data_IF_900056921312
#
_entry.id   IF_900056921312
#
_cell.length_a   1.000
_cell.length_b   1.000
_cell.length_c   1.000
_cell.angle_alpha   90.00
_cell.angle_beta   90.00
_cell.angle_gamma   90.00
#
_symmetry.space_group_name_H-M   'P 1'
#
loop_
_entity.id
_entity.type
_entity.pdbx_description
1 polymer ?
#
# COMPACT_ATOMS: atom_id res chain seq x y z
N UNK A 1 -21.71 9.98 4.47
CA UNK A 1 -20.77 11.56 4.84
C UNK A 1 -19.20 10.89 4.54
N UNK A 2 -18.71 10.73 5.36
CA UNK A 2 -16.55 10.34 5.76
C UNK A 2 -16.75 9.33 4.47
N UNK A 3 -17.23 7.99 4.72
CA UNK A 3 -16.35 6.98 3.82
C UNK A 3 -16.70 7.06 2.24
N UNK A 4 -17.37 8.04 2.08
CA UNK A 4 -17.50 8.57 0.56
C UNK A 4 -16.33 9.60 0.22
N UNK A 5 -16.17 10.58 1.57
CA UNK A 5 -15.43 11.45 0.95
C UNK A 5 -13.74 11.05 0.92
N UNK A 6 -13.43 9.52 1.65
CA UNK A 6 -12.23 9.18 2.19
C UNK A 6 -12.40 8.03 0.45
N UNK A 7 -12.84 7.63 -0.06
CA UNK A 7 -13.09 6.85 -1.08
C UNK A 7 -12.49 7.78 -2.89
N UNK A 8 -13.28 8.88 -2.12
CA UNK A 8 -12.85 9.87 -3.28
C UNK A 8 -11.71 10.65 -3.09
N UNK A 9 -11.32 11.30 -1.77
CA UNK A 9 -10.15 12.03 -2.04
C UNK A 9 -8.78 11.51 -1.22
N UNK A 10 -8.74 10.40 -0.94
CA UNK A 10 -7.28 9.40 -0.87
C UNK A 10 -7.52 8.64 -2.08
N UNK A 11 -5.93 8.40 -3.14
CA UNK A 11 -6.26 7.36 -3.96
C UNK A 11 -6.27 6.09 -3.21
N UNK A 12 -7.43 5.93 -2.17
CA UNK A 12 -7.77 4.92 -1.60
C UNK A 12 -9.06 4.40 -2.59
N UNK A 13 -8.87 3.39 -3.17
CA UNK A 13 -9.48 2.13 -3.41
C UNK A 13 -10.65 1.63 -2.94
N UNK A 14 -11.05 2.21 -1.90
CA UNK A 14 -12.22 1.65 -0.85
C UNK A 14 -11.99 2.61 0.26
N UNK A 15 -13.53 2.81 1.22
CA UNK A 15 -13.66 3.55 2.32
C UNK A 15 -12.55 2.64 3.26
N UNK A 16 -12.25 3.72 4.54
CA UNK A 16 -11.71 3.16 5.24
C UNK A 16 -12.33 2.12 6.18
N UNK A 17 -11.61 1.04 7.00
CA UNK A 17 -11.90 0.32 7.84
C UNK A 17 -13.27 1.08 8.13
N UNK A 18 -14.23 0.04 9.34
CA UNK A 18 -15.50 0.32 9.36
C UNK A 18 -16.78 0.90 8.40
N UNK A 19 -16.17 2.17 7.63
CA UNK A 19 -16.82 2.83 6.76
C UNK A 19 -17.64 1.94 5.42
N UNK A 20 -18.10 2.09 4.87
CA UNK A 20 -18.76 1.49 3.51
C UNK A 20 -19.52 2.35 2.74
N UNK A 21 -19.94 2.11 1.24
CA UNK A 21 -20.99 2.76 0.48
C UNK A 21 -22.14 2.04 0.61
N UNK A 22 -22.18 0.95 0.75
CA UNK A 22 -23.63 -0.12 1.19
C UNK A 22 -24.68 0.40 2.11
N UNK A 23 -25.90 1.06 1.89
CA UNK A 23 -26.29 0.89 3.06
C UNK A 23 -26.49 -0.35 3.86
N UNK A 24 -26.54 -1.31 3.69
CA UNK A 24 -27.40 -2.57 4.08
C UNK A 24 -26.02 -3.31 4.63
N UNK A 25 -24.65 -2.84 3.92
CA UNK A 25 -23.76 -3.61 4.30
C UNK A 25 -22.81 -3.18 6.02
N UNK A 26 -22.31 -3.79 6.65
CA UNK A 26 -21.27 -3.16 7.70
C UNK A 26 -20.23 -4.14 7.56
N UNK A 27 -19.35 -3.30 7.98
CA UNK A 27 -17.61 -3.44 7.96
C UNK A 27 -17.14 -3.76 9.51
N UNK A 28 -16.28 -4.60 9.54
CA UNK A 28 -15.60 -4.56 10.60
C UNK A 28 -14.66 -3.34 10.85
N UNK A 29 -14.08 -2.73 11.81
CA UNK A 29 -13.03 -1.73 12.48
C UNK A 29 -12.14 -2.41 12.54
N UNK A 30 -10.60 -2.00 12.66
CA UNK A 30 -9.58 -2.33 13.37
C UNK A 30 -9.89 -2.25 14.72
N UNK A 31 -8.97 -3.79 14.99
CA UNK A 31 -9.60 -4.37 16.11
C UNK A 31 -10.58 -4.94 16.50
N UNK A 32 -11.72 -5.01 15.27
CA UNK A 32 -13.12 -5.49 15.74
C UNK A 32 -12.68 -6.84 15.32
N UNK A 33 -13.49 -8.11 15.70
CA UNK A 33 -14.15 -9.26 15.09
C UNK A 33 -15.66 -9.61 15.68
N UNK A 34 -16.24 -10.06 14.59
CA UNK A 34 -17.48 -11.12 15.13
C UNK A 34 -17.36 -12.64 15.56
N UNK A 35 -18.27 -12.45 16.68
CA UNK A 35 -18.49 -14.02 17.11
C UNK A 35 -20.14 -14.30 16.96
N UNK A 36 -19.74 -15.33 16.16
CA UNK A 36 -21.35 -15.77 15.68
C UNK A 36 -21.51 -17.30 16.76
N UNK A 37 -23.04 -16.96 17.69
CA UNK A 37 -23.20 -18.13 18.19
C UNK A 37 -25.14 -18.05 17.93
N UNK A 38 -25.43 -18.96 17.98
CA UNK A 38 -26.87 -19.35 18.03
C UNK A 38 -27.65 -18.86 17.52
N UNK A 39 -27.10 -18.53 15.95
CA UNK A 39 -27.96 -17.51 15.07
C UNK A 39 -27.36 -15.92 15.11
N UNK A 40 -27.20 -15.68 16.20
CA UNK A 40 -26.66 -14.05 16.30
C UNK A 40 -25.27 -13.84 16.16
N UNK A 41 -24.99 -12.85 16.02
CA UNK A 41 -24.00 -12.05 15.47
C UNK A 41 -23.25 -11.08 16.97
N UNK A 42 -22.24 -11.33 17.53
CA UNK A 42 -21.62 -10.03 18.03
C UNK A 42 -20.43 -8.97 17.72
N UNK A 43 -20.12 -8.16 17.82
CA UNK A 43 -19.35 -7.22 17.16
C UNK A 43 -18.24 -7.21 18.25
N UNK A 44 -17.27 -7.67 18.90
CA UNK A 44 -16.15 -7.42 19.97
C UNK A 44 -15.50 -6.68 19.52
N UNK A 45 -15.00 -5.81 20.26
CA UNK A 45 -13.98 -4.93 20.78
C UNK A 45 -12.81 -5.37 21.15
N UNK A 46 -11.80 -5.94 20.65
CA UNK A 46 -10.51 -5.93 20.97
C UNK A 46 -9.48 -4.91 21.86
N UNK A 47 -9.21 -4.70 23.03
CA UNK A 47 -8.64 -4.12 23.42
C UNK A 47 -6.87 -3.85 23.46
N UNK A 48 -6.53 -2.77 22.31
CA UNK A 48 -5.06 -2.78 21.96
C UNK A 48 -4.06 -2.74 23.45
N UNK A 49 -3.39 -3.61 23.96
CA UNK A 49 -2.17 -3.82 24.53
C UNK A 49 -0.89 -2.46 23.87
N UNK A 50 -0.66 -1.95 24.92
CA UNK A 50 0.25 -1.26 24.50
C UNK A 50 1.49 -1.72 24.42
N UNK A 51 2.14 -2.21 24.24
CA UNK A 51 3.93 -2.44 23.24
C UNK A 51 4.75 -1.45 24.42
N UNK A 52 5.49 -2.69 25.53
CA UNK A 52 6.74 -1.87 25.97
C UNK A 52 7.54 -1.44 24.86
N UNK A 53 8.01 -0.19 25.42
CA UNK A 53 9.13 0.14 24.07
C UNK A 53 10.73 0.04 25.09
N UNK A 54 11.90 -0.21 23.76
CA UNK A 54 13.57 -0.74 24.46
C UNK A 54 14.21 0.57 23.74
N UNK A 55 15.18 0.14 24.24
CA UNK A 55 16.38 0.80 23.27
C UNK A 55 16.31 0.40 21.82
N UNK A 56 16.79 1.09 20.68
CA UNK A 56 16.97 0.11 19.77
C UNK A 56 18.24 -0.21 19.47
N UNK A 57 18.71 -1.61 19.92
CA UNK A 57 19.71 -2.33 19.31
C UNK A 57 20.10 -2.38 17.38
N UNK A 58 20.35 -1.85 17.00
CA UNK A 58 20.67 -1.89 15.37
C UNK A 58 21.27 -3.50 14.96
N UNK A 59 22.04 -4.05 15.47
CA UNK A 59 22.49 -5.14 14.61
C UNK A 59 21.72 -6.71 15.14
N UNK A 60 20.79 -6.38 16.31
CA UNK A 60 19.75 -7.55 17.00
C UNK A 60 18.41 -7.43 16.38
N UNK A 61 17.94 -5.74 15.80
CA UNK A 61 16.51 -5.52 15.40
C UNK A 61 16.84 -5.80 14.17
N UNK A 62 18.08 -5.66 12.84
CA UNK A 62 18.70 -5.76 11.63
C UNK A 62 18.66 -7.15 11.93
N UNK A 63 18.81 -8.12 12.77
CA UNK A 63 19.07 -9.29 12.07
C UNK A 63 17.36 -10.20 11.96
N UNK A 64 17.19 -9.53 13.54
CA UNK A 64 15.80 -9.95 13.37
C UNK A 64 14.47 -9.55 12.61
N UNK A 65 14.61 -8.11 12.32
CA UNK A 65 14.23 -8.31 11.03
C UNK A 65 14.14 -9.51 9.74
N UNK A 66 15.53 -8.87 9.48
CA UNK A 66 15.85 -9.88 8.28
C UNK A 66 15.48 -11.45 8.08
N UNK A 67 15.36 -12.23 9.25
CA UNK A 67 14.66 -13.67 9.87
C UNK A 67 13.16 -13.63 9.42
N UNK A 68 12.95 -12.59 10.25
CA UNK A 68 11.31 -12.86 9.89
C UNK A 68 10.85 -12.13 8.93
N UNK A 69 11.39 -11.12 7.89
CA UNK A 69 11.11 -11.29 6.65
C UNK A 69 11.27 -12.14 5.96
N UNK A 70 12.23 -13.08 5.57
CA UNK A 70 12.64 -14.48 5.48
C UNK A 70 11.72 -15.56 5.66
N UNK A 71 11.71 -15.95 6.83
CA UNK A 71 10.63 -16.79 7.27
C UNK A 71 9.37 -16.49 6.49
N UNK A 72 8.89 -14.81 6.66
CA UNK A 72 7.38 -14.63 6.03
C UNK A 72 7.40 -15.22 4.40
N UNK A 73 8.47 -14.65 3.76
CA UNK A 73 8.56 -15.30 1.99
C UNK A 73 8.48 -16.21 2.25
N UNK A 74 8.90 -17.00 2.92
CA UNK A 74 9.27 -18.80 2.89
C UNK A 74 8.27 -19.43 3.01
N UNK A 75 7.37 -18.97 4.14
CA UNK A 75 5.86 -19.13 4.67
C UNK A 75 5.05 -19.41 3.48
N UNK A 76 5.07 -18.31 2.75
CA UNK A 76 4.02 -18.01 1.91
C UNK A 76 4.15 -18.71 0.13
N UNK A 77 5.78 -18.76 0.03
CA UNK A 77 6.35 -19.12 -0.95
C UNK A 77 5.57 -20.59 -1.85
N UNK A 78 5.75 -21.03 -2.94
CA UNK A 78 5.55 -22.35 -3.43
C UNK A 78 6.02 -23.13 -4.28
N UNK A 79 6.65 -24.54 -3.64
CA UNK A 79 7.68 -25.42 -4.51
C UNK A 79 7.79 -25.38 -5.95
N UNK A 80 6.71 -25.08 -6.32
CA UNK A 80 5.94 -25.17 -7.75
C UNK A 80 6.25 -23.36 -8.58
N UNK A 81 6.73 -22.69 -7.63
CA UNK A 81 7.45 -21.32 -8.70
C UNK A 81 7.00 -20.00 -7.89
N UNK A 82 7.72 -19.38 -8.21
CA UNK A 82 7.11 -17.66 -7.30
C UNK A 82 7.04 -16.84 -8.14
N UNK A 83 6.04 -15.65 -8.57
CA UNK A 83 6.09 -14.51 -8.90
C UNK A 83 6.01 -13.27 -8.28
N UNK A 84 6.34 -12.49 -8.67
CA UNK A 84 6.57 -10.98 -7.67
C UNK A 84 6.05 -9.98 -8.96
N UNK A 85 5.32 -9.08 -8.34
CA UNK A 85 4.75 -7.81 -8.91
C UNK A 85 6.53 -6.63 -8.72
N UNK A 86 6.89 -6.28 -10.24
CA UNK A 86 7.95 -6.03 -9.28
C UNK A 86 8.13 -4.34 -10.27
N UNK A 87 8.01 -3.14 -9.53
CA UNK A 87 7.96 -1.65 -9.60
C UNK A 87 9.21 -0.91 -9.04
N UNK A 88 10.09 -1.96 -9.30
CA UNK A 88 11.90 -1.27 -9.07
C UNK A 88 12.09 -0.68 -7.97
N UNK A 89 11.01 -0.34 -6.74
CA UNK A 89 11.22 0.11 -5.35
C UNK A 89 11.74 -1.07 -4.72
N UNK A 90 12.47 -0.82 -3.33
CA UNK A 90 12.67 -1.39 -2.32
C UNK A 90 12.14 -3.03 -1.81
N UNK A 91 11.00 -2.38 -1.93
CA UNK A 91 10.24 -3.75 -1.23
C UNK A 91 9.88 -4.77 -2.29
N UNK A 92 9.64 -4.38 -3.48
CA UNK A 92 9.35 -5.06 -4.46
C UNK A 92 10.61 -5.55 -4.78
N UNK A 93 11.47 -5.41 -4.88
CA UNK A 93 13.14 -5.99 -5.12
C UNK A 93 13.95 -6.62 -4.27
N UNK A 94 12.98 -5.65 -2.56
CA UNK A 94 13.50 -7.22 -1.71
C UNK A 94 12.92 -8.65 -2.08
N UNK A 95 11.93 -8.92 -1.87
CA UNK A 95 11.00 -9.32 -2.03
C UNK A 95 11.73 -10.97 -3.50
N UNK A 96 11.52 -9.94 -4.35
CA UNK A 96 12.21 -10.74 -5.78
C UNK A 96 14.00 -11.39 -5.20
N UNK A 97 14.96 -10.56 -4.04
CA UNK A 97 15.92 -11.50 -3.67
C UNK A 97 15.82 -12.62 -2.90
N UNK A 98 15.03 -12.07 -2.30
CA UNK A 98 14.66 -13.42 -1.43
C UNK A 98 14.15 -14.67 -1.86
N UNK A 99 13.38 -14.38 -2.58
CA UNK A 99 12.77 -15.66 -3.65
C UNK A 99 13.93 -16.11 -4.26
N UNK A 100 15.03 -15.26 -5.22
CA UNK A 100 15.98 -15.90 -5.71
C UNK A 100 16.94 -16.44 -4.94
N UNK A 101 17.55 -15.73 -3.54
CA UNK A 101 18.24 -16.49 -2.33
C UNK A 101 17.86 -18.19 -2.34
N UNK A 102 16.37 -18.18 -1.94
CA UNK A 102 15.58 -19.00 -1.44
C UNK A 102 15.64 -20.05 -2.63
N UNK A 103 15.19 -19.79 -3.51
CA UNK A 103 14.51 -20.73 -4.59
C UNK A 103 15.17 -21.09 -5.89
N UNK A 104 16.51 -19.88 -6.35
CA UNK A 104 16.57 -19.92 -7.42
C UNK A 104 15.81 -18.52 -8.44
N UNK A 105 16.69 -18.14 -9.31
CA UNK A 105 16.29 -17.45 -10.75
C UNK A 105 15.00 -18.00 -11.34
N UNK A 106 15.49 -19.65 -11.73
CA UNK A 106 14.82 -20.73 -12.61
C UNK A 106 13.36 -20.64 -11.74
N UNK A 107 13.09 -20.65 -10.95
CA UNK A 107 12.00 -20.84 -9.77
C UNK A 107 11.09 -19.54 -9.28
N UNK A 108 11.38 -18.20 -9.72
CA UNK A 108 11.11 -17.06 -9.48
C UNK A 108 11.01 -16.25 -11.34
N UNK A 109 9.54 -15.85 -11.71
CA UNK A 109 9.32 -14.72 -12.25
C UNK A 109 9.02 -13.41 -11.67
N UNK A 110 9.13 -12.12 -12.54
CA UNK A 110 8.61 -11.11 -12.44
C UNK A 110 7.75 -10.34 -13.22
N UNK A 111 6.78 -9.71 -13.08
CA UNK A 111 5.97 -9.14 -13.84
C UNK A 111 5.71 -7.84 -13.55
N UNK A 112 5.47 -6.70 -14.53
CA UNK A 112 5.07 -4.95 -14.34
C UNK A 112 4.37 -5.14 -15.42
N UNK A 113 3.43 -3.62 -15.30
CA UNK A 113 2.95 -3.38 -16.13
C UNK A 113 3.53 -1.88 -16.85
N UNK A 114 3.09 -1.90 -18.21
CA UNK A 114 3.35 -0.67 -19.00
C UNK A 114 1.91 0.34 -19.06
N UNK A 115 2.38 1.55 -18.33
CA UNK A 115 1.13 2.13 -18.48
C UNK A 115 1.01 3.33 -19.76
N UNK A 116 -0.38 2.95 -20.16
CA UNK A 116 -0.83 3.66 -21.40
C UNK A 116 -1.89 4.73 -21.26
N UNK A 117 -1.86 6.18 -21.10
CA UNK A 117 -2.82 6.66 -20.45
C UNK A 117 -3.31 7.56 -21.88
N UNK A 118 -2.81 7.99 -22.67
CA UNK A 118 -3.47 9.10 -23.50
C UNK A 118 -1.90 8.73 -24.62
N UNK A 119 -2.20 9.39 -26.13
CA UNK A 119 -2.07 9.16 -27.18
C UNK A 119 -0.50 10.81 -26.90
N UNK A 120 -0.68 11.36 -26.11
CA UNK A 120 0.08 12.21 -26.36
C UNK A 120 1.50 12.53 -25.47
N UNK A 121 0.62 11.63 -24.26
CA UNK A 121 1.72 11.32 -22.65
C UNK A 121 2.36 10.12 -23.19
N UNK A 122 2.40 8.69 -23.76
CA UNK A 122 2.47 8.01 -24.28
C UNK A 122 2.71 7.22 -23.00
N UNK A 123 3.94 6.38 -23.13
CA UNK A 123 4.07 5.11 -22.02
C UNK A 123 4.25 6.33 -20.86
N UNK A 124 4.03 6.11 -19.59
CA UNK A 124 3.32 7.04 -18.46
C UNK A 124 5.16 6.62 -17.52
N UNK A 125 4.75 5.35 -17.47
CA UNK A 125 6.02 4.81 -16.27
C UNK A 125 8.02 4.61 -16.80
N UNK A 126 7.80 4.68 -17.73
CA UNK A 126 9.19 4.34 -18.40
C UNK A 126 10.19 3.98 -18.25
N UNK A 127 10.64 5.63 -16.88
CA UNK A 127 11.72 4.67 -15.60
C UNK A 127 12.02 3.90 -14.99
N UNK A 128 10.41 3.41 -14.50
CA UNK A 128 10.61 2.05 -13.52
C UNK A 128 10.45 0.88 -14.20
N UNK A 129 9.99 0.98 -15.66
CA UNK A 129 10.22 -0.66 -16.70
C UNK A 129 11.63 -0.75 -16.91
N UNK A 130 12.54 0.07 -16.98
CA UNK A 130 13.96 0.10 -17.26
C UNK A 130 14.41 -0.09 -15.89
N UNK A 131 14.21 0.23 -14.66
CA UNK A 131 15.03 -0.32 -13.54
C UNK A 131 14.32 -1.95 -13.25
N UNK A 132 13.38 -1.84 -12.98
CA UNK A 132 12.66 -3.02 -12.82
C UNK A 132 12.90 -4.53 -14.08
N UNK A 133 13.51 -3.82 -15.38
CA UNK A 133 14.15 -4.77 -16.18
C UNK A 133 15.74 -4.84 -15.92
N UNK A 134 16.48 -3.78 -15.30
CA UNK A 134 17.61 -3.97 -14.66
C UNK A 134 17.95 -5.08 -13.50
N UNK A 135 16.86 -5.06 -12.31
CA UNK A 135 16.90 -5.42 -11.29
C UNK A 135 16.61 -6.97 -11.80
N UNK A 136 15.71 -7.63 -13.07
CA UNK A 136 15.52 -8.61 -13.21
C UNK A 136 17.08 -9.72 -13.90
N UNK A 137 17.60 -8.55 -14.68
CA UNK A 137 18.84 -8.92 -15.42
C UNK A 137 19.90 -9.12 -14.09
N UNK A 138 19.69 -8.64 -13.60
CA UNK A 138 20.75 -8.63 -12.50
C UNK A 138 20.96 -10.12 -11.60
N UNK A 139 18.84 -10.89 -11.51
CA UNK A 139 19.07 -11.60 -10.87
C UNK A 139 18.84 -12.72 -11.61
N UNK A 140 18.62 -12.65 -13.04
CA UNK A 140 18.72 -13.18 -13.55
C UNK A 140 17.23 -14.07 -14.09
N UNK A 141 15.95 -13.08 -13.69
CA UNK A 141 15.03 -13.44 -13.62
C UNK A 141 14.12 -12.84 -14.78
N UNK A 142 13.28 -13.80 -15.20
CA UNK A 142 12.44 -13.09 -16.20
C UNK A 142 11.52 -12.58 -16.06
N UNK A 143 11.28 -11.00 -16.60
CA UNK A 143 10.33 -9.69 -16.46
C UNK A 143 9.41 -9.97 -17.84
N UNK A 144 8.11 -10.02 -17.16
CA UNK A 144 7.12 -10.23 -18.14
C UNK A 144 6.43 -9.17 -17.90
N UNK A 145 6.01 -8.61 -19.40
CA UNK A 145 5.49 -6.78 -18.99
C UNK A 145 3.74 -6.61 -19.51
N UNK A 146 2.68 -6.52 -19.58
CA UNK A 146 1.80 -6.50 -19.34
C UNK A 146 1.10 -5.05 -19.53
N UNK A 147 0.17 -5.08 -20.78
CA UNK A 147 -0.07 -3.53 -21.61
C UNK A 147 -0.98 -2.95 -20.92
N UNK A 148 -1.01 -2.11 -20.08
CA UNK A 148 -2.30 -1.22 -19.41
C UNK A 148 -2.83 0.12 -20.82
N UNK A 149 -3.30 -0.55 -22.05
CA UNK A 149 -3.58 0.72 -22.30
C UNK A 149 -5.40 1.28 -22.24
N UNK A 150 -5.05 2.10 -21.56
CA UNK A 150 -6.11 2.68 -21.30
C UNK A 150 -6.88 3.68 -22.35
N UNK A 151 -5.61 4.38 -23.28
CA UNK A 151 -6.09 5.09 -24.17
C UNK A 151 -7.53 4.55 -25.35
N UNK A 152 -6.66 3.33 -25.50
CA UNK A 152 -7.55 2.20 -26.49
C UNK A 152 -8.74 1.45 -25.93
N UNK A 153 -8.20 0.71 -24.68
CA UNK A 153 -8.70 -0.01 -23.99
C UNK A 153 -9.91 -0.07 -22.85
N UNK A 154 -9.97 1.11 -22.08
CA UNK A 154 -10.52 2.05 -21.24
C UNK A 154 -11.96 1.47 -21.19
N UNK A 155 -13.03 1.59 -22.17
CA UNK A 155 -14.32 0.90 -22.13
C UNK A 155 -14.41 -0.72 -22.00
N UNK A 156 -13.49 -1.20 -22.23
CA UNK A 156 -13.38 -2.63 -22.92
C UNK A 156 -13.41 -3.00 -20.83
N UNK A 157 -12.25 -2.57 -20.45
CA UNK A 157 -11.72 -2.56 -19.14
C UNK A 157 -12.89 -2.92 -18.36
N UNK A 158 -13.34 -1.41 -18.44
CA UNK A 158 -14.35 -0.94 -17.41
C UNK A 158 -15.86 -2.10 -17.60
N UNK A 159 -16.08 -2.26 -18.99
CA UNK A 159 -17.03 -3.20 -19.09
C UNK A 159 -16.79 -4.89 -17.81
N UNK A 160 -15.69 -5.56 -18.53
CA UNK A 160 -14.82 -6.07 -17.81
C UNK A 160 -15.08 -6.65 -16.15
N UNK A 161 -14.76 -5.44 -15.70
CA UNK A 161 -14.11 -5.02 -14.27
C UNK A 161 -15.60 -4.56 -13.84
N UNK A 162 -16.40 -3.71 -13.73
CA UNK A 162 -17.23 -2.87 -13.16
C UNK A 162 -18.17 -3.53 -12.27
N UNK A 163 -18.71 -5.11 -13.02
CA UNK A 163 -19.22 -5.80 -11.60
C UNK A 163 -18.32 -6.74 -10.49
N UNK A 164 -17.10 -6.63 -10.71
CA UNK A 164 -16.34 -7.38 -10.11
C UNK A 164 -15.82 -5.59 -8.95
N UNK A 165 -16.07 -4.91 -9.34
CA UNK A 165 -15.31 -3.63 -8.55
C UNK A 165 -16.36 -3.10 -7.64
N UNK A 166 -17.68 -3.36 -8.62
CA UNK A 166 -18.72 -2.86 -7.73
C UNK A 166 -19.00 -4.12 -6.27
N UNK A 167 -19.11 -5.55 -6.17
CA UNK A 167 -19.11 -6.16 -5.82
C UNK A 167 -18.16 -6.21 -4.21
N UNK A 168 -16.75 -5.53 -4.89
CA UNK A 168 -16.08 -5.71 -3.51
C UNK A 168 -15.66 -3.63 -3.61
N UNK A 169 -16.45 -3.12 -3.26
CA UNK A 169 -16.71 -1.54 -3.11
C UNK A 169 -15.54 -1.08 -3.25
N UNK A 170 -14.97 -1.51 -4.73
CA UNK A 170 -13.47 -0.92 -5.28
C UNK A 170 -14.18 0.32 -6.36
N UNK A 171 -13.70 1.50 -5.91
CA UNK A 171 -14.41 3.26 -6.64
C UNK A 171 -13.08 3.58 -7.45
N UNK A 172 -11.73 2.96 -7.30
CA UNK A 172 -10.47 4.01 -8.02
C UNK A 172 -10.65 3.44 -9.69
N UNK A 173 -10.37 4.07 -10.50
CA UNK A 173 -10.15 3.93 -11.37
C UNK A 173 -8.42 3.29 -11.90
N UNK A 174 -7.76 3.21 -11.01
CA UNK A 174 -6.26 2.81 -10.46
C UNK A 174 -6.87 1.51 -10.24
N UNK A 175 -7.31 0.99 -10.09
CA UNK A 175 -7.40 -0.91 -9.81
C UNK A 175 -7.74 -1.09 -11.23
N UNK A 176 -8.03 -0.94 -11.97
CA UNK A 176 -8.36 -1.56 -13.16
C UNK A 176 -7.48 -2.19 -13.87
N UNK A 177 -5.81 -1.96 -13.76
CA UNK A 177 -4.63 -1.93 -13.99
C UNK A 177 -4.32 -3.06 -12.99
N UNK A 178 -4.36 -3.03 -11.51
CA UNK A 178 -4.45 -4.64 -10.95
C UNK A 178 -5.10 -5.71 -11.21
N UNK A 179 -6.50 -5.25 -11.49
CA UNK A 179 -7.18 -6.53 -12.17
C UNK A 179 -6.94 -6.93 -13.51
N UNK A 180 -6.12 -6.44 -14.31
CA UNK A 180 -5.60 -6.46 -15.75
C UNK A 180 -4.37 -7.41 -15.44
N UNK A 181 -3.49 -6.88 -14.52
CA UNK A 181 -2.03 -7.43 -13.88
C UNK A 181 -2.56 -9.05 -13.16
N UNK A 182 -3.34 -9.00 -12.28
CA UNK A 182 -3.64 -9.90 -11.78
C UNK A 182 -4.65 -11.05 -12.35
N UNK A 183 -5.13 -10.82 -13.55
CA UNK A 183 -6.16 -11.59 -14.21
C UNK A 183 -5.01 -12.31 -15.32
N UNK A 184 -3.59 -11.34 -16.08
CA UNK A 184 -3.03 -12.17 -16.97
C UNK A 184 -1.92 -13.19 -15.96
N UNK A 185 -1.85 -12.96 -14.64
CA UNK A 185 -0.98 -13.61 -13.66
C UNK A 185 -1.95 -15.02 -13.43
N UNK A 186 -3.34 -14.57 -13.08
CA UNK A 186 -3.99 -15.72 -13.01
C UNK A 186 -4.06 -16.93 -14.21
N UNK A 187 -4.14 -16.15 -15.16
CA UNK A 187 -4.34 -16.77 -16.48
C UNK A 187 -2.82 -17.44 -16.73
N UNK A 188 -1.57 -17.48 -16.51
CA UNK A 188 -0.49 -17.41 -16.67
C UNK A 188 0.19 -18.68 -15.71
N UNK A 189 -0.51 -19.04 -14.55
CA UNK A 189 0.15 -19.49 -13.38
C UNK A 189 -0.34 -20.90 -13.36
N UNK A 190 0.48 -21.75 -13.02
CA UNK A 190 -0.05 -22.97 -12.17
C UNK A 190 0.97 -23.76 -10.69
N UNK A 191 0.10 -23.05 -9.82
CA UNK A 191 0.24 -22.87 -8.73
C UNK A 191 1.55 -22.53 -8.46
N UNK A 192 2.21 -21.61 -8.47
CA UNK A 192 2.63 -20.78 -7.98
C UNK A 192 2.61 -19.81 -7.46
N UNK A 193 3.24 -19.32 -5.88
CA UNK A 193 2.79 -17.95 -5.51
C UNK A 193 2.70 -16.86 -6.13
N UNK A 194 1.94 -15.98 -5.47
CA UNK A 194 1.89 -14.22 -6.14
C UNK A 194 2.42 -13.27 -4.96
N UNK A 195 3.71 -12.68 -5.06
CA UNK A 195 3.93 -11.81 -4.45
C UNK A 195 3.79 -10.40 -5.10
N UNK A 196 3.70 -9.33 -4.11
CA UNK A 196 3.05 -7.55 -4.69
C UNK A 196 3.86 -7.08 -3.36
N UNK A 197 5.02 -6.19 -3.87
CA UNK A 197 5.55 -5.06 -3.04
C UNK A 197 4.97 -3.80 -3.07
N UNK A 198 3.93 -3.58 -3.83
CA UNK A 198 3.16 -2.45 -3.68
C UNK A 198 2.32 -2.06 -2.67
N UNK A 199 2.13 -0.87 -2.45
CA UNK A 199 1.44 -0.70 -1.03
C UNK A 199 2.53 -0.56 0.35
N UNK A 200 3.91 -1.43 0.28
CA UNK A 200 4.47 -1.43 1.01
C UNK A 200 5.29 -0.42 1.62
N UNK A 201 5.48 0.70 0.77
CA UNK A 201 6.05 2.02 0.83
C UNK A 201 5.79 2.84 2.92
N UNK A 202 4.70 2.21 2.50
CA UNK A 202 3.68 2.78 3.97
C UNK A 202 4.13 2.67 5.12
N UNK A 203 4.75 1.41 5.22
CA UNK A 203 5.72 0.74 6.26
C UNK A 203 7.50 1.28 6.51
N UNK A 204 7.90 1.48 5.04
CA UNK A 204 9.24 1.83 5.15
C UNK A 204 9.37 3.20 5.15
N UNK A 205 8.46 4.00 4.78
CA UNK A 205 8.45 5.73 4.51
C UNK A 205 8.14 6.23 5.35
N UNK A 206 8.79 6.06 6.34
CA UNK A 206 8.49 6.73 8.04
C UNK A 206 8.58 8.46 7.73
N UNK A 207 7.25 8.94 7.55
CA UNK A 207 7.06 10.54 7.08
C UNK A 207 6.89 11.23 5.74
N UNK A 208 6.85 10.44 4.88
CA UNK A 208 6.24 10.23 3.78
C UNK A 208 4.93 9.90 3.30
N UNK A 209 4.41 10.61 2.76
CA UNK A 209 2.83 10.17 2.25
C UNK A 209 2.71 9.36 1.01
N UNK A 210 2.27 8.63 0.81
CA UNK A 210 2.39 8.27 -0.56
C UNK A 210 1.37 8.77 -1.73
N UNK A 211 0.15 9.44 -0.77
CA UNK A 211 -0.59 10.18 -1.54
C UNK A 211 -0.36 11.68 -1.41
N UNK A 212 -0.37 12.77 -2.68
CA UNK A 212 -0.77 14.50 -2.47
C UNK A 212 -1.65 14.34 -1.53
N UNK A 213 -1.42 15.47 -0.56
CA UNK A 213 -2.66 16.11 0.02
C UNK A 213 -3.75 17.41 -0.77
N UNK A 214 -4.69 17.29 -0.61
CA UNK A 214 -5.43 18.17 -0.87
C UNK A 214 -5.32 19.57 -0.13
N UNK A 215 -4.84 19.25 1.21
CA UNK A 215 -4.79 20.27 1.93
C UNK A 215 -3.91 20.97 2.35
N UNK A 216 -3.88 22.34 2.31
CA UNK A 216 -2.95 23.48 2.47
C UNK A 216 -1.92 23.28 2.69
N UNK A 217 -0.67 22.19 2.27
CA UNK A 217 0.79 22.02 2.65
C UNK A 217 1.50 23.08 1.76
N UNK A 218 2.50 23.70 2.38
CA UNK A 218 3.26 24.10 2.07
C UNK A 218 4.35 24.23 0.82
N UNK A 219 4.38 22.76 1.10
CA UNK A 219 5.24 21.70 0.04
C UNK A 219 4.40 20.90 -0.58
N UNK A 220 4.02 20.80 -1.61
CA UNK A 220 3.64 19.93 -2.50
C UNK A 220 4.52 18.42 -3.03
N UNK A 221 5.81 18.83 -2.98
CA UNK A 221 6.14 18.07 -3.43
C UNK A 221 7.08 17.14 -2.57
N UNK A 222 7.14 17.46 -1.12
CA UNK A 222 7.39 16.39 0.05
C UNK A 222 6.54 15.52 0.41
N UNK A 223 5.35 15.02 -0.19
CA UNK A 223 4.72 14.30 0.47
C UNK A 223 4.07 14.23 1.75
N UNK A 224 4.38 15.32 2.85
CA UNK A 224 4.78 14.64 4.00
C UNK A 224 3.35 14.25 5.22
N UNK A 225 2.06 14.21 4.63
CA UNK A 225 1.29 14.49 5.48
C UNK A 225 0.21 13.16 5.08
N UNK A 226 -0.33 13.23 3.31
CA UNK A 226 -1.58 12.75 3.24
C UNK A 226 -2.34 11.60 3.60
N UNK A 227 -1.57 10.47 3.69
CA UNK A 227 -2.03 8.80 4.69
C UNK A 227 -1.48 8.53 6.19
N UNK A 228 -0.60 9.99 6.04
CA UNK A 228 0.63 9.67 7.09
C UNK A 228 0.58 11.03 8.20
N UNK A 229 -0.64 11.51 8.48
CA UNK A 229 -0.99 12.69 9.34
C UNK A 229 -0.51 12.61 10.86
N UNK A 230 -0.32 11.57 11.29
CA UNK A 230 0.78 11.38 12.46
C UNK A 230 1.78 11.10 12.73
N UNK A 231 2.40 10.57 11.00
CA UNK A 231 4.11 10.77 11.33
C UNK A 231 4.60 12.24 10.45
N UNK A 232 3.85 12.88 10.37
CA UNK A 232 4.42 14.41 9.60
C UNK A 232 4.17 14.89 11.11
N UNK A 233 4.15 14.94 12.59
CA UNK A 233 4.25 15.57 13.48
C UNK A 233 6.25 15.12 14.47
N UNK A 234 6.38 14.35 13.70
CA UNK A 234 7.98 13.96 13.48
C UNK A 234 8.33 14.08 12.24
N UNK A 235 8.07 14.87 11.26
CA UNK A 235 8.58 15.23 10.15
C UNK A 235 9.52 16.67 10.80
N UNK A 236 10.42 17.03 9.55
CA UNK A 236 11.58 18.03 9.64
C UNK A 236 10.27 19.69 9.82
N UNK A 237 9.67 19.55 8.87
CA UNK A 237 8.61 20.79 8.45
C UNK A 237 7.93 21.06 9.73
N UNK A 238 6.97 19.71 10.68
CA UNK A 238 6.29 19.69 11.77
C UNK A 238 7.56 19.90 12.80
N UNK A 239 8.80 19.88 13.04
CA UNK A 239 9.33 20.54 14.01
C UNK A 239 10.11 21.52 13.59
N UNK A 240 10.45 22.09 12.10
CA UNK A 240 10.11 23.34 12.23
C UNK A 240 9.33 24.56 12.84
N UNK A 241 8.28 24.38 12.44
CA UNK A 241 6.88 24.82 13.00
C UNK A 241 6.94 24.75 14.53
N UNK A 242 7.38 23.55 15.09
CA UNK A 242 7.62 24.22 17.15
C UNK A 242 8.77 25.06 17.47
N UNK A 243 9.85 24.68 16.49
CA UNK A 243 11.21 25.82 16.87
C UNK A 243 10.96 27.07 16.55
N UNK A 244 9.92 27.38 15.51
CA UNK A 244 9.37 29.00 15.18
C UNK A 244 8.03 29.71 15.33
N UNK A 245 7.64 28.42 16.60
CA UNK A 245 6.33 28.76 17.24
C UNK A 245 4.78 29.43 16.46
N UNK A 246 4.66 28.48 14.80
CA UNK A 246 3.81 28.70 13.92
C UNK A 246 3.32 27.55 14.18
N UNK A 247 3.54 26.29 14.88
CA UNK A 247 2.94 25.12 15.16
C UNK A 247 1.22 25.20 15.56
N UNK A 248 0.79 26.08 16.04
CA UNK A 248 -0.24 26.91 16.81
C UNK A 248 -1.41 26.93 15.34
N UNK A 249 -0.85 27.06 14.54
CA UNK A 249 -2.09 27.15 13.13
C UNK A 249 -1.29 26.17 12.24
N UNK A 250 -1.41 25.35 12.19
CA UNK A 250 -1.13 24.04 11.46
C UNK A 250 -2.15 23.11 12.09
N UNK A 251 -2.54 23.03 10.70
CA UNK A 251 -4.37 21.57 10.32
C UNK A 251 -4.05 21.05 10.62
N UNK A 252 -3.13 20.20 10.52
CA UNK A 252 -2.81 18.64 11.12
C UNK A 252 -2.56 18.48 12.33
N UNK A 253 -1.71 19.58 13.07
CA UNK A 253 -1.75 19.74 14.68
C UNK A 253 -3.02 18.74 15.41
N UNK A 254 -3.95 20.27 14.93
CA UNK A 254 -5.01 21.05 15.60
C UNK A 254 -5.99 19.53 15.07
N UNK A 255 -6.18 19.06 13.91
CA UNK A 255 -6.88 17.84 13.55
C UNK A 255 -6.20 17.01 14.91
N UNK A 256 -5.63 16.51 14.91
CA UNK A 256 -5.16 15.46 15.74
C UNK A 256 -5.09 15.68 17.28
N UNK A 257 -4.70 17.22 17.77
CA UNK A 257 -5.20 17.46 18.72
C UNK A 257 -6.66 16.97 19.28
N UNK A 258 -7.31 17.64 18.49
CA UNK A 258 -8.99 17.46 18.74
C UNK A 258 -9.76 16.27 18.81
N UNK A 259 -9.09 15.34 17.98
CA UNK A 259 -9.02 14.16 17.92
C UNK A 259 -8.54 13.02 19.43
N UNK A 260 -7.64 13.21 19.94
CA UNK A 260 -7.19 12.80 20.70
C UNK A 260 -7.21 13.40 22.34
N UNK A 261 -8.79 13.20 22.65
CA UNK A 261 -9.09 13.65 23.86
C UNK A 261 -8.91 12.91 25.20
N UNK A 262 -7.65 13.70 26.05
CA UNK A 262 -6.76 13.21 26.88
C UNK A 262 -5.39 12.77 26.60
N UNK A 263 -5.20 12.97 25.14
CA UNK A 263 -3.84 12.94 24.59
C UNK A 263 -2.84 14.34 25.26
N UNK A 264 -1.61 14.03 25.73
CA UNK A 264 -0.40 15.42 25.90
C UNK A 264 -0.12 15.42 25.21
N UNK A 265 -0.38 16.68 24.02
CA UNK A 265 0.55 17.29 23.16
C UNK A 265 1.19 18.45 23.26
N UNK A 266 0.54 19.18 24.65
CA UNK A 266 1.34 20.09 24.65
C UNK A 266 1.94 20.30 26.17
N UNK A 267 2.15 18.96 26.97
CA UNK A 267 3.30 19.12 27.77
C UNK A 267 4.62 18.51 27.92
N UNK A 268 5.55 19.14 27.73
CA UNK A 268 6.80 18.78 28.10
C UNK A 268 6.95 17.68 28.45
#
# INVERSE_FOLDING_TARGET
QVGAAHALYIYGYRPAKKQTLYTKVKRLGVHERIDWKDGKFSVIKIQKELLNISEFDYIEQHDRYSNLFLDAIEKRSSPKGNVVYLSSGWDSTSILAALVHMYGANKTRAVIGRMNFSKEAGVCNPYEMIRAQKMADYFGVKLEIVEFDYYKRGPELTEKYSGFMKNQMVTSMSFYQWLDLASYVADTSSGESVFSGEISDGVHNFGFSQSLTVLDHPVHEFREYSDKMASYLYSPTFLNAILNGSFDNDSIYNFLKDRHIGGIFDSP
#
